data_IF_470376608567
#
_entry.id   IF_470376608567
#
_cell.length_a   1.000
_cell.length_b   1.000
_cell.length_c   1.000
_cell.angle_alpha   90.00
_cell.angle_beta   90.00
_cell.angle_gamma   90.00
#
_symmetry.space_group_name_H-M   'P 1'
#
loop_
_entity.id
_entity.type
_entity.pdbx_description
1 polymer ?
#
# COMPACT_ATOMS: atom_id res chain seq x y z
N UNK A 1 -0.66 5.63 -18.53
CA UNK A 1 -0.35 6.62 -17.83
C UNK A 1 1.09 6.64 -18.67
N UNK A 2 1.85 8.14 -19.44
CA UNK A 2 2.99 7.90 -19.83
C UNK A 2 4.08 8.89 -19.16
N UNK A 3 4.59 8.39 -17.30
CA UNK A 3 5.49 9.63 -16.66
C UNK A 3 6.62 8.72 -16.77
N UNK A 4 7.85 9.44 -17.33
CA UNK A 4 9.06 8.91 -17.74
C UNK A 4 9.83 8.03 -16.06
N UNK A 5 9.33 8.94 -15.25
CA UNK A 5 10.20 8.09 -13.66
C UNK A 5 9.00 7.05 -13.35
N UNK A 6 8.04 6.93 -13.11
CA UNK A 6 6.83 5.71 -13.02
C UNK A 6 7.83 4.99 -13.36
N UNK A 7 8.17 4.44 -14.89
CA UNK A 7 8.85 3.09 -15.21
C UNK A 7 10.20 2.82 -15.08
N UNK A 8 10.76 4.06 -14.22
CA UNK A 8 12.12 3.72 -14.12
C UNK A 8 12.25 2.87 -12.27
N UNK A 9 11.33 3.58 -11.43
CA UNK A 9 11.39 3.07 -10.11
C UNK A 9 10.64 2.30 -9.49
N UNK A 10 10.08 2.23 -10.07
CA UNK A 10 8.43 1.20 -10.29
C UNK A 10 9.01 -0.55 -9.76
N UNK A 11 8.60 -1.06 -8.95
CA UNK A 11 8.67 -2.92 -8.08
C UNK A 11 7.14 -2.46 -8.07
N UNK A 12 5.86 -3.21 -8.91
CA UNK A 12 4.79 -3.04 -7.97
C UNK A 12 4.47 -4.38 -8.75
N UNK A 13 3.60 -5.04 -7.55
CA UNK A 13 2.14 -6.02 -8.12
C UNK A 13 1.22 -5.81 -8.65
N UNK A 14 0.51 -6.63 -9.94
CA UNK A 14 -0.85 -6.35 -10.22
C UNK A 14 -1.75 -6.94 -9.38
N UNK A 15 -2.73 -6.73 -9.32
CA UNK A 15 -3.77 -7.67 -9.06
C UNK A 15 -3.57 -7.72 -7.36
N UNK A 16 -3.01 -7.23 -6.53
CA UNK A 16 -2.79 -7.43 -5.23
C UNK A 16 -2.71 -6.23 -4.24
N UNK A 17 -3.30 -6.44 -3.35
CA UNK A 17 -3.18 -5.14 -2.30
C UNK A 17 -1.87 -5.57 -1.48
N UNK A 18 -1.10 -5.07 -1.89
CA UNK A 18 0.28 -4.99 -0.94
C UNK A 18 0.51 -3.91 0.22
N UNK A 19 -0.71 -4.46 1.07
CA UNK A 19 -0.53 -3.47 2.49
C UNK A 19 0.56 -4.48 3.57
N UNK A 20 1.23 -2.93 4.22
CA UNK A 20 2.35 -3.40 4.78
C UNK A 20 2.28 -1.92 5.98
N UNK A 21 1.34 -1.55 6.74
CA UNK A 21 1.27 -0.41 7.61
C UNK A 21 0.25 -0.43 8.35
N UNK A 22 0.22 0.22 9.21
CA UNK A 22 -0.50 1.03 10.73
C UNK A 22 -1.61 1.91 10.35
N UNK A 23 -1.18 2.69 9.29
CA UNK A 23 -2.08 4.00 8.90
C UNK A 23 -2.06 3.99 7.19
N UNK A 24 -3.42 4.59 6.88
CA UNK A 24 -3.96 4.40 5.31
C UNK A 24 -3.90 6.46 5.32
N UNK A 25 -3.78 6.64 4.11
CA UNK A 25 -4.45 7.96 3.82
C UNK A 25 -5.15 7.95 2.29
N UNK A 26 -6.12 7.94 1.80
CA UNK A 26 -6.98 7.99 0.58
C UNK A 26 -7.09 8.86 -0.21
N UNK A 27 -6.36 8.86 -1.52
CA UNK A 27 -6.71 10.16 -2.56
C UNK A 27 -7.76 9.51 -3.55
N UNK A 28 -8.54 10.71 -4.41
CA UNK A 28 -9.70 10.38 -5.16
C UNK A 28 -9.29 10.93 -6.58
N UNK A 29 -10.30 10.81 -7.27
CA UNK A 29 -9.70 10.67 -8.80
C UNK A 29 -10.80 12.44 -8.59
N UNK A 30 -11.70 12.55 -7.76
CA UNK A 30 -12.17 13.88 -7.96
C UNK A 30 -11.60 15.14 -7.04
N UNK A 31 -10.92 14.72 -5.97
CA UNK A 31 -10.40 16.04 -5.06
C UNK A 31 -8.65 16.48 -5.31
N UNK A 32 -8.17 14.76 -5.82
CA UNK A 32 -6.85 14.78 -6.13
C UNK A 32 -6.17 14.95 -7.01
N UNK A 33 -7.49 14.76 -8.29
CA UNK A 33 -6.91 14.45 -9.75
C UNK A 33 -5.74 12.89 -10.11
N UNK A 34 -5.91 12.20 -8.99
CA UNK A 34 -5.32 11.26 -9.20
C UNK A 34 -6.14 9.87 -10.49
N UNK A 35 -5.35 9.81 -11.77
CA UNK A 35 -6.07 9.50 -12.56
C UNK A 35 -5.16 8.40 -12.53
N UNK A 36 -4.20 8.12 -12.25
CA UNK A 36 -3.24 6.54 -12.80
C UNK A 36 -2.25 6.10 -11.61
N UNK A 37 -2.15 4.57 -11.56
CA UNK A 37 -0.54 4.44 -11.22
C UNK A 37 0.28 5.18 -10.64
N UNK A 38 0.39 5.79 -11.74
CA UNK A 38 1.76 6.78 -11.51
C UNK A 38 1.46 7.95 -10.47
N UNK A 39 0.11 8.57 -10.88
CA UNK A 39 -0.12 9.62 -9.77
C UNK A 39 -0.12 9.16 -8.41
N UNK A 40 -0.54 8.13 -8.23
CA UNK A 40 -0.45 7.39 -6.71
C UNK A 40 1.27 7.16 -6.17
N UNK A 41 2.26 6.52 -7.19
CA UNK A 41 3.20 6.27 -6.93
C UNK A 41 4.11 8.03 -6.65
N UNK A 42 3.49 9.22 -7.40
CA UNK A 42 4.14 9.96 -6.97
C UNK A 42 3.89 11.07 -5.94
N UNK A 43 2.38 10.28 -5.31
CA UNK A 43 1.68 11.56 -4.11
C UNK A 43 2.74 10.69 -3.12
N UNK A 44 3.07 8.97 -3.22
CA UNK A 44 3.62 8.82 -2.23
C UNK A 44 5.13 8.81 -2.06
N UNK A 45 5.97 9.33 -3.09
CA UNK A 45 7.62 9.60 -3.03
C UNK A 45 7.42 11.04 -3.26
N UNK A 46 6.72 11.99 -3.06
CA UNK A 46 6.64 13.20 -2.26
C UNK A 46 6.70 13.27 -1.04
N UNK A 47 6.27 11.99 -0.02
CA UNK A 47 6.01 11.81 1.31
C UNK A 47 7.54 10.88 1.99
N UNK A 48 8.21 11.18 1.79
CA UNK A 48 9.55 10.52 1.82
C UNK A 48 9.63 9.65 3.61
N UNK A 49 9.24 10.71 4.31
CA UNK A 49 9.19 10.29 5.70
C UNK A 49 7.77 9.54 6.27
N UNK A 50 6.87 9.79 5.56
CA UNK A 50 5.33 9.20 5.68
C UNK A 50 4.83 7.79 4.94
N UNK A 51 5.28 8.14 3.69
CA UNK A 51 5.17 6.59 2.92
C UNK A 51 5.83 5.87 2.42
N UNK A 52 5.28 4.48 2.80
CA UNK A 52 6.46 3.58 2.53
C UNK A 52 5.42 2.67 1.58
N UNK A 53 4.35 2.15 1.53
CA UNK A 53 3.56 1.57 0.04
C UNK A 53 2.46 2.49 -0.18
N UNK A 54 2.31 1.98 -1.80
CA UNK A 54 0.98 2.92 -2.26
C UNK A 54 0.23 1.58 -3.18
N UNK A 55 -0.70 1.80 -3.30
CA UNK A 55 -2.02 1.06 -3.81
C UNK A 55 -3.01 2.02 -4.62
N UNK A 56 -3.08 1.28 -6.15
CA UNK A 56 -4.59 2.11 -6.71
C UNK A 56 -5.18 1.17 -7.32
N UNK A 57 -6.23 1.58 -6.24
CA UNK A 57 -7.46 -0.02 -6.11
C UNK A 57 -8.95 1.16 -6.76
N UNK A 58 -9.86 -0.31 -6.52
CA UNK A 58 -11.14 0.55 -6.17
C UNK A 58 -11.63 0.42 -4.59
N UNK A 59 -11.76 1.77 -4.32
CA UNK A 59 -12.23 1.29 -3.15
C UNK A 59 -14.01 1.74 -2.73
N UNK A 60 -15.02 2.02 -3.81
CA UNK A 60 -16.11 2.13 -4.14
C UNK A 60 -16.62 1.60 -5.37
N UNK A 61 -17.58 1.92 -6.21
CA UNK A 61 -18.39 2.18 -6.79
C UNK A 61 -18.58 3.27 -7.97
N UNK A 62 -17.68 4.19 -7.67
CA UNK A 62 -17.67 5.55 -8.08
C UNK A 62 -17.17 5.42 -9.55
N UNK A 63 -16.60 4.27 -10.32
CA UNK A 63 -16.27 4.34 -11.34
C UNK A 63 -14.66 4.68 -11.83
N UNK A 64 -13.82 4.78 -10.64
CA UNK A 64 -12.73 5.41 -10.28
C UNK A 64 -11.98 5.06 -9.55
N UNK A 65 -10.47 4.44 -9.48
CA UNK A 65 -9.46 3.86 -8.25
C UNK A 65 -8.85 5.49 -7.76
N UNK A 66 -9.09 5.05 -6.64
CA UNK A 66 -8.33 5.62 -5.37
C UNK A 66 -7.10 5.48 -5.29
N UNK A 67 -6.53 6.18 -4.37
CA UNK A 67 -5.07 6.06 -4.12
C UNK A 67 -4.70 5.69 -2.87
N UNK A 68 -4.83 4.64 -2.02
CA UNK A 68 -4.24 4.48 -0.93
C UNK A 68 -2.40 4.67 -0.91
N UNK A 69 -2.48 5.76 0.24
CA UNK A 69 -0.96 5.54 0.77
C UNK A 69 -0.35 4.93 2.05
N UNK A 70 0.11 4.21 2.19
CA UNK A 70 0.46 3.47 2.95
C UNK A 70 1.62 3.01 3.98
N UNK A 71 1.93 4.17 5.41
CA UNK A 71 2.95 4.45 6.14
C UNK A 71 3.88 3.35 6.34
N UNK A 72 5.01 4.05 6.69
CA UNK A 72 6.10 3.01 7.69
C UNK A 72 5.68 2.37 8.85
N UNK A 73 6.61 1.31 9.35
CA UNK A 73 6.57 1.07 10.34
C UNK A 73 7.41 1.33 11.11
N UNK A 74 7.55 3.01 10.60
CA UNK A 74 8.45 3.89 11.44
C UNK A 74 7.07 4.69 12.64
N UNK A 75 6.95 3.78 13.39
CA UNK A 75 6.19 4.19 14.58
C UNK A 75 7.29 5.50 15.12
N UNK A 76 5.99 6.62 15.69
CA UNK A 76 6.56 7.47 16.64
C UNK A 76 8.06 7.08 17.48
N UNK A 77 8.96 7.67 17.86
CA UNK A 77 9.77 6.88 18.70
C UNK A 77 9.39 6.50 20.00
N UNK A 78 8.36 6.49 20.19
CA UNK A 78 7.77 6.35 21.85
C UNK A 78 6.07 5.73 21.44
N UNK A 79 6.14 4.69 20.54
CA UNK A 79 5.07 4.00 20.49
C UNK A 79 5.73 2.49 20.92
N UNK A 80 4.23 2.12 21.79
CA UNK A 80 5.02 0.39 22.22
C UNK A 80 3.89 -0.29 21.22
N UNK A 81 4.44 -1.32 20.04
CA UNK A 81 3.81 -2.34 19.66
C UNK A 81 2.74 -3.05 20.26
N UNK A 82 1.93 -3.04 21.06
CA UNK A 82 1.41 -4.58 21.18
C UNK A 82 0.58 -5.23 20.33
N UNK A 83 1.79 -7.24 20.49
CA UNK A 83 0.91 -7.90 19.50
C UNK A 83 -0.29 -8.71 20.84
N UNK A 84 -1.42 -9.15 20.17
CA UNK A 84 -2.30 -9.74 21.31
C UNK A 84 -2.15 -11.28 20.34
N UNK A 85 -1.24 -12.24 21.48
CA UNK A 85 -0.92 -13.39 20.84
C UNK A 85 -1.91 -14.17 20.91
N UNK A 86 -2.88 -13.89 21.48
CA UNK A 86 -4.28 -14.90 22.36
C UNK A 86 -5.22 -14.95 21.58
N UNK A 87 -5.32 -13.94 20.13
CA UNK A 87 -6.09 -13.38 19.37
C UNK A 87 -6.02 -13.81 18.31
N UNK A 88 -4.49 -13.68 17.78
CA UNK A 88 -4.26 -13.23 16.72
C UNK A 88 -3.76 -14.43 15.89
N UNK A 89 -3.66 -14.53 14.77
CA UNK A 89 -3.83 -16.23 14.16
C UNK A 89 -2.26 -15.70 13.39
N UNK A 90 -1.31 -17.00 13.34
CA UNK A 90 0.06 -16.98 12.66
C UNK A 90 1.28 -16.14 13.28
N UNK A 91 0.92 -15.54 14.88
CA UNK A 91 2.04 -15.13 15.60
C UNK A 91 3.07 -16.22 16.16
N UNK A 92 4.34 -16.20 15.30
CA UNK A 92 5.22 -16.93 16.72
C UNK A 92 6.64 -16.10 16.65
N UNK A 93 7.19 -17.06 18.03
CA UNK A 93 8.43 -16.42 18.29
C UNK A 93 9.64 -17.08 17.48
N UNK A 94 10.51 -16.42 16.99
CA UNK A 94 11.61 -16.77 15.54
C UNK A 94 12.84 -16.25 16.62
N UNK A 95 13.32 -17.67 16.89
CA UNK A 95 14.86 -17.52 16.96
C UNK A 95 15.96 -16.89 16.13
N UNK A 96 16.76 -16.25 15.62
CA UNK A 96 17.77 -16.38 14.85
C UNK A 96 17.91 -15.60 13.49
N UNK A 97 16.94 -14.44 13.04
CA UNK A 97 16.74 -13.78 11.81
C UNK A 97 15.57 -14.04 11.46
N UNK A 98 15.06 -12.59 11.19
CA UNK A 98 13.40 -12.67 11.41
C UNK A 98 12.90 -12.61 9.42
N UNK A 99 12.58 -13.66 9.27
CA UNK A 99 11.03 -13.51 8.28
C UNK A 99 9.62 -13.93 9.10
N UNK A 100 9.17 -12.86 9.39
CA UNK A 100 7.49 -13.68 9.95
C UNK A 100 7.01 -14.38 8.88
N UNK A 101 6.14 -15.78 9.43
CA UNK A 101 5.45 -16.13 8.77
C UNK A 101 4.25 -15.34 8.16
N UNK A 102 4.77 -14.86 7.33
CA UNK A 102 3.35 -13.73 6.65
C UNK A 102 2.01 -14.88 6.10
N UNK A 103 1.01 -14.25 6.22
CA UNK A 103 0.14 -15.29 5.51
C UNK A 103 0.13 -14.75 3.59
N UNK A 104 -1.04 -15.06 2.64
CA UNK A 104 -0.85 -14.99 1.60
C UNK A 104 -1.51 -13.08 1.62
N UNK A 105 -1.05 -12.18 0.12
CA UNK A 105 -1.47 -10.88 0.20
C UNK A 105 -2.42 -11.29 -0.67
N UNK A 106 -3.55 -10.36 -0.11
CA UNK A 106 -5.00 -10.09 -0.77
C UNK A 106 -4.65 -9.54 -1.90
N UNK A 107 -6.17 -10.29 -2.60
CA UNK A 107 -6.47 -9.63 -3.57
C UNK A 107 -7.03 -8.40 -3.79
N UNK A 108 -6.81 -6.77 -4.58
CA UNK A 108 -7.50 -6.13 -5.15
C UNK A 108 -9.28 -6.59 -5.20
N UNK A 109 -10.67 -6.08 -5.29
CA UNK A 109 -11.23 -6.47 -4.87
C UNK A 109 -12.49 -5.26 -6.39
N UNK A 110 -13.75 -5.69 -6.32
CA UNK A 110 -14.62 -4.86 -6.84
C UNK A 110 -15.41 -4.64 -6.33
N UNK A 111 -16.02 -3.54 -6.21
CA UNK A 111 -17.30 -3.32 -5.10
C UNK A 111 -18.65 -3.19 -5.90
N UNK A 112 -19.55 -3.61 -5.45
CA UNK A 112 -20.87 -3.08 -5.78
C UNK A 112 -21.26 -1.69 -5.12
N UNK A 113 -22.51 -1.33 -5.88
CA UNK A 113 -22.66 0.13 -5.18
C UNK A 113 -23.26 -0.05 -3.82
N UNK A 114 -23.64 -1.22 -2.99
CA UNK A 114 -23.79 -1.10 -2.00
C UNK A 114 -22.20 -1.89 -0.96
N UNK A 115 -21.35 -1.45 -1.59
CA UNK A 115 -20.06 -1.05 -0.61
C UNK A 115 -19.48 -3.12 -0.47
N UNK A 116 -20.77 -4.20 -1.34
CA UNK A 116 -20.44 -5.66 -1.08
C UNK A 116 -19.04 -5.84 -2.14
N UNK A 117 -17.89 -5.83 -1.98
CA UNK A 117 -16.93 -6.83 -2.93
C UNK A 117 -17.77 -8.38 -3.45
N UNK A 118 -16.67 -8.05 -4.50
CA UNK A 118 -17.82 -9.15 -5.98
C UNK A 118 -16.94 -10.09 -6.52
N UNK A 119 -15.45 -9.64 -6.70
CA UNK A 119 -14.86 -10.12 -7.52
C UNK A 119 -13.05 -9.42 -7.56
N UNK A 120 -12.50 -9.85 -8.14
CA UNK A 120 -10.78 -9.71 -7.66
C UNK A 120 -10.71 -8.81 -9.10
N UNK A 121 -9.96 -7.53 -8.86
CA UNK A 121 -9.27 -6.74 -9.71
C UNK A 121 -7.83 -6.45 -10.46
N UNK A 122 -8.04 -7.40 -11.42
CA UNK A 122 -6.24 -7.80 -11.40
C UNK A 122 -5.37 -6.51 -12.27
N UNK A 123 -5.85 -5.34 -12.54
CA UNK A 123 -5.34 -4.44 -12.91
C UNK A 123 -5.45 -3.45 -11.77
N UNK A 124 -5.62 -3.82 -10.80
CA UNK A 124 -4.93 -3.02 -9.07
C UNK A 124 -3.43 -3.38 -9.17
N UNK A 125 -2.95 -1.88 -9.06
CA UNK A 125 -1.22 -1.40 -8.82
C UNK A 125 -1.15 -1.29 -7.44
N UNK A 126 0.32 -2.29 -7.12
CA UNK A 126 0.27 -1.59 -5.45
C UNK A 126 2.34 -1.74 -5.75
N UNK A 127 2.95 -1.27 -4.92
CA UNK A 127 4.40 -1.17 -4.43
C UNK A 127 4.78 -0.53 -3.47
N UNK A 128 5.89 -0.92 -2.71
CA UNK A 128 6.44 -0.53 -2.33
C UNK A 128 7.59 0.78 -2.54
N UNK A 129 7.64 1.60 -1.52
CA UNK A 129 8.61 2.79 -1.82
C UNK A 129 10.07 2.37 -0.94
N UNK A 130 10.94 2.56 -1.34
CA UNK A 130 12.06 2.13 -0.26
C UNK A 130 13.06 3.51 -0.15
N UNK A 131 12.87 3.99 0.81
CA UNK A 131 13.40 4.99 0.90
C UNK A 131 14.50 4.67 2.11
N UNK A 132 15.72 5.11 1.55
CA UNK A 132 16.69 5.15 2.14
C UNK A 132 17.12 5.93 3.77
N UNK A 133 18.10 5.82 4.58
CA UNK A 133 18.20 6.79 5.83
C UNK A 133 18.59 8.47 5.44
N UNK A 134 19.19 8.36 4.20
CA UNK A 134 19.28 9.90 3.95
C UNK A 134 18.46 10.22 2.69
N UNK A 135 16.60 9.92 2.90
CA UNK A 135 15.68 10.20 1.71
C UNK A 135 16.16 9.98 1.02
N UNK A 136 16.75 9.59 0.10
CA UNK A 136 17.14 8.85 -1.41
C UNK A 136 16.36 7.59 -1.91
N UNK A 137 15.67 7.09 -3.14
CA UNK A 137 14.53 5.75 -3.02
C UNK A 137 15.98 5.30 -4.10
N UNK A 138 15.42 4.14 -3.65
CA UNK A 138 16.11 2.55 -4.42
C UNK A 138 15.35 2.69 -5.55
N UNK A 139 15.17 2.89 -6.88
CA UNK A 139 15.25 2.53 -7.73
C UNK A 139 16.19 1.81 -8.73
#
# INVERSE_FOLDING_TARGET
CSKPICGQCIRYAEGFDITGATNEVEFTFQDDHIECACDCFEKCRQRPTTCANWVWKYTDNSGYRTCALYSHFNLPTNVTIGFDLSTSMNLGVISGGSPQQGTLVPHCQFFYSNGTAYGHDEDCVSGPLWTLDNYEFIC
#
